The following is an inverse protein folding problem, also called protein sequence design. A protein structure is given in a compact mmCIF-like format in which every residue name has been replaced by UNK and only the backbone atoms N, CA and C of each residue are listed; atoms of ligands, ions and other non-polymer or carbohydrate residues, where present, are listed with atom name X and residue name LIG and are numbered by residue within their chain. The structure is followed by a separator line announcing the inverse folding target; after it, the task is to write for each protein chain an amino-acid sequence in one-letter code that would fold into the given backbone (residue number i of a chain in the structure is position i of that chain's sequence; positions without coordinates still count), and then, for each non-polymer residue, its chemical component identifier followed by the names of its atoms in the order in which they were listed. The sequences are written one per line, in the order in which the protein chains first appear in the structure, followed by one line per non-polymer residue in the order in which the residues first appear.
data_IF_509855958381
#
_entry.id   IF_509855958381
#
_cell.length_a   1.000
_cell.length_b   1.000
_cell.length_c   1.000
_cell.angle_alpha   90.00
_cell.angle_beta   90.00
_cell.angle_gamma   90.00
#
_symmetry.space_group_name_H-M   'P 1'
#
loop_
_entity.id
_entity.type
_entity.pdbx_description
1 polymer ?
#
# COMPACT_ATOMS: atom_id res chain seq x y z
N UNK A 1 -14.75 1.65 -8.01
CA UNK A 1 -14.89 1.43 -9.49
C UNK A 1 -14.45 2.81 -10.32
N UNK A 2 -12.90 2.57 -10.59
CA UNK A 2 -12.61 3.82 -10.99
C UNK A 2 -12.17 3.94 -12.94
N UNK A 3 -13.25 4.56 -13.56
CA UNK A 3 -12.95 4.24 -14.48
C UNK A 3 -11.69 5.42 -15.16
N UNK A 4 -10.50 4.87 -15.94
CA UNK A 4 -9.98 5.96 -15.67
C UNK A 4 -10.42 6.31 -17.35
N UNK A 5 -9.85 8.14 -17.63
CA UNK A 5 -9.68 8.36 -19.23
C UNK A 5 -8.44 9.14 -19.45
N UNK A 6 -7.95 8.46 -20.19
CA UNK A 6 -6.26 8.07 -20.68
C UNK A 6 -6.62 9.98 -21.84
N UNK A 7 -5.89 10.69 -20.97
CA UNK A 7 -5.61 12.22 -22.16
C UNK A 7 -3.79 12.20 -22.55
N UNK A 8 -3.75 11.74 -23.50
CA UNK A 8 -2.90 12.14 -24.45
C UNK A 8 -2.38 13.57 -25.08
N UNK A 9 -1.00 14.08 -24.31
CA UNK A 9 -0.60 15.81 -24.75
C UNK A 9 0.47 15.42 -25.99
N UNK A 10 -0.01 16.18 -26.84
CA UNK A 10 0.36 16.24 -28.01
C UNK A 10 1.19 17.62 -28.04
N UNK A 11 2.63 17.77 -28.64
CA UNK A 11 3.11 18.91 -28.64
C UNK A 11 3.96 18.81 -29.87
N UNK A 12 3.83 19.66 -31.04
CA UNK A 12 4.39 19.60 -31.99
C UNK A 12 5.59 20.12 -32.39
N UNK A 13 6.30 20.08 -33.52
CA UNK A 13 7.18 19.87 -34.02
C UNK A 13 8.61 19.87 -33.46
N UNK A 14 9.55 18.36 -34.40
CA UNK A 14 10.75 18.09 -33.76
C UNK A 14 10.95 17.52 -32.70
N UNK A 15 10.67 16.19 -32.31
CA UNK A 15 11.30 15.09 -32.50
C UNK A 15 12.33 15.08 -30.97
N UNK A 16 11.41 15.01 -29.73
CA UNK A 16 12.12 14.05 -28.54
C UNK A 16 10.87 13.61 -27.91
N UNK A 17 9.91 12.80 -28.07
CA UNK A 17 9.33 12.31 -27.51
C UNK A 17 9.75 11.67 -25.86
N UNK A 18 9.49 12.46 -25.01
CA UNK A 18 9.61 12.12 -23.36
C UNK A 18 8.67 11.40 -23.18
N UNK A 19 9.34 10.10 -22.80
CA UNK A 19 7.97 9.19 -22.57
C UNK A 19 8.03 9.14 -20.97
N UNK A 20 7.38 9.73 -20.20
CA UNK A 20 7.23 9.54 -19.23
C UNK A 20 6.37 8.55 -18.48
N UNK A 21 7.35 7.45 -17.84
CA UNK A 21 6.76 5.95 -17.17
C UNK A 21 6.22 6.73 -15.86
N UNK A 22 4.04 7.08 -15.86
CA UNK A 22 3.72 7.26 -14.83
C UNK A 22 3.63 5.82 -14.07
N UNK A 23 4.05 5.59 -12.54
CA UNK A 23 3.72 4.15 -11.95
C UNK A 23 2.22 4.50 -11.66
N UNK A 24 1.22 3.52 -11.84
CA UNK A 24 0.39 3.49 -11.74
C UNK A 24 0.36 2.45 -9.93
N UNK A 25 -0.12 3.09 -9.01
CA UNK A 25 -0.07 2.42 -7.50
C UNK A 25 -1.11 0.68 -8.12
N UNK A 26 0.05 -0.10 -7.64
CA UNK A 26 -0.18 -1.40 -7.43
C UNK A 26 -1.47 -1.62 -6.14
N UNK A 27 -2.36 -2.89 -6.81
CA UNK A 27 -3.26 -3.16 -5.52
C UNK A 27 -2.59 -3.94 -4.76
N UNK A 28 -2.43 -3.24 -3.40
CA UNK A 28 -1.53 -3.98 -2.60
C UNK A 28 -2.09 -5.40 -1.87
N UNK A 29 -1.62 -6.71 -2.03
CA UNK A 29 -2.38 -7.70 -1.69
C UNK A 29 -2.92 -7.92 -0.36
N UNK A 30 -2.39 -6.88 0.89
CA UNK A 30 -2.83 -6.74 2.19
C UNK A 30 -3.57 -5.73 1.97
N UNK A 31 -4.95 -5.55 2.88
CA UNK A 31 -5.42 -4.21 2.53
C UNK A 31 -6.33 -3.77 3.77
N UNK A 32 -5.83 -3.27 4.36
CA UNK A 32 -6.80 -2.79 5.96
C UNK A 32 -8.38 -2.67 5.37
N UNK A 33 -8.88 -2.52 6.84
CA UNK A 33 -10.27 -2.85 6.75
C UNK A 33 -11.01 -1.66 7.04
N UNK A 34 -10.05 -0.99 7.89
CA UNK A 34 -10.93 0.35 7.91
C UNK A 34 -11.50 0.64 9.64
N UNK A 35 -11.59 -1.11 10.38
CA UNK A 35 -12.59 -1.21 11.30
C UNK A 35 -11.70 -1.08 12.56
N UNK A 36 -10.82 -0.61 13.11
CA UNK A 36 -9.79 0.00 14.17
C UNK A 36 -9.83 1.23 13.95
N UNK A 37 -9.85 1.60 15.72
CA UNK A 37 -10.11 3.01 16.43
C UNK A 37 -8.06 3.64 15.94
N UNK A 38 -7.25 2.77 15.81
CA UNK A 38 -6.29 2.68 15.19
C UNK A 38 -5.95 1.78 13.81
N UNK A 39 -6.02 2.08 12.63
CA UNK A 39 -6.15 1.30 11.47
C UNK A 39 -5.10 0.90 11.60
N UNK A 40 -4.54 -0.76 10.46
CA UNK A 40 -3.59 -1.07 9.86
C UNK A 40 -3.16 -0.18 9.11
N UNK A 41 -1.99 0.11 8.43
CA UNK A 41 -1.28 0.43 7.81
C UNK A 41 -0.32 0.04 6.54
N UNK A 42 -0.62 -0.53 5.70
CA UNK A 42 0.13 -1.34 4.39
C UNK A 42 1.31 -0.45 3.58
N UNK A 43 2.65 -0.64 3.83
CA UNK A 43 3.50 0.16 2.45
C UNK A 43 4.24 -1.10 2.15
N UNK A 44 4.29 -0.97 0.41
CA UNK A 44 4.75 -1.74 0.08
C UNK A 44 6.44 -0.94 -0.61
N UNK A 45 7.27 -2.07 -0.65
CA UNK A 45 8.31 -1.97 -0.73
C UNK A 45 9.08 -3.30 -1.53
N UNK A 46 9.51 -3.10 -3.40
CA UNK A 46 9.93 -4.59 -3.75
C UNK A 46 8.99 -5.71 -3.13
N UNK A 47 9.41 -6.85 -2.30
CA UNK A 47 8.48 -7.74 -1.63
C UNK A 47 8.51 -8.26 -0.37
N UNK A 48 8.46 -6.47 0.68
CA UNK A 48 8.08 -6.58 1.42
C UNK A 48 6.78 -5.93 1.36
N UNK A 49 5.89 -6.26 2.15
CA UNK A 49 4.60 -5.24 2.65
C UNK A 49 4.89 -5.18 4.40
N UNK A 50 5.58 -3.77 4.73
CA UNK A 50 5.79 -3.34 6.25
C UNK A 50 4.02 -3.35 6.36
N UNK A 51 4.10 -3.53 7.83
CA UNK A 51 2.48 -3.40 8.67
C UNK A 51 2.42 -2.20 9.71
N UNK A 52 2.17 -1.27 9.93
CA UNK A 52 2.32 -0.57 10.57
C UNK A 52 0.53 0.15 11.85
N UNK A 53 0.43 1.09 12.58
CA UNK A 53 -0.52 1.00 13.01
C UNK A 53 -1.01 0.17 14.02
N UNK A 54 -2.47 0.30 14.09
CA UNK A 54 -2.97 -0.66 14.76
C UNK A 54 -3.37 -0.25 16.43
N UNK A 55 -4.68 -1.11 16.53
CA UNK A 55 -5.16 -0.40 17.65
C UNK A 55 -4.70 -1.32 19.24
N UNK A 56 -3.92 -0.56 20.13
CA UNK A 56 -3.65 -1.59 20.81
C UNK A 56 -4.77 -1.58 22.19
N UNK A 57 -5.02 -2.60 22.90
CA UNK A 57 -5.75 -3.61 23.89
C UNK A 57 -5.54 -4.12 24.61
N UNK A 58 -5.02 -3.25 25.85
CA UNK A 58 -4.11 -4.00 27.09
C UNK A 58 -3.08 -4.10 26.68
N UNK A 59 -2.37 -5.36 26.42
CA UNK A 59 -1.21 -5.67 26.21
C UNK A 59 -0.90 -5.98 24.65
N UNK A 60 -2.56 -6.24 24.15
CA UNK A 60 -2.09 -7.03 22.81
C UNK A 60 -1.87 -5.70 21.64
N UNK A 61 -1.37 -5.79 20.60
CA UNK A 61 -1.55 -4.89 19.51
C UNK A 61 -2.33 -5.31 18.64
N UNK A 62 -3.47 -4.81 18.03
CA UNK A 62 -4.39 -5.79 16.63
C UNK A 62 -4.24 -4.84 15.55
N UNK A 63 -3.92 -5.59 14.66
CA UNK A 63 -4.28 -5.51 13.49
C UNK A 63 -5.06 -6.03 12.40
N UNK A 64 -6.22 -5.49 11.69
CA UNK A 64 -7.29 -6.10 10.74
C UNK A 64 -7.49 -5.56 9.51
N UNK A 65 -8.07 -6.29 9.12
CA UNK A 65 -7.52 -6.68 7.04
C UNK A 65 -8.84 -7.19 6.28
N UNK A 66 -9.11 -6.74 5.31
CA UNK A 66 -10.49 -7.03 4.51
C UNK A 66 -9.62 -8.32 3.97
N UNK A 67 -8.42 -8.31 3.24
CA UNK A 67 -7.78 -9.46 2.61
C UNK A 67 -6.17 -9.06 2.93
N UNK A 68 -5.99 -10.46 3.32
CA UNK A 68 -4.76 -10.66 3.73
C UNK A 68 -3.98 -11.88 3.00
N UNK A 69 -3.27 -11.70 2.26
CA UNK A 69 -2.04 -12.69 1.27
C UNK A 69 -1.04 -12.20 1.05
N UNK A 70 0.08 -12.99 1.22
CA UNK A 70 1.68 -13.36 1.01
C UNK A 70 1.58 -14.08 -0.06
N UNK A 71 2.18 -13.96 -1.34
CA UNK A 71 2.99 -14.62 -2.38
C UNK A 71 3.97 -15.28 -1.71
N UNK A 72 4.47 -16.75 -2.16
CA UNK A 72 5.69 -17.27 -2.47
C UNK A 72 6.85 -16.21 -2.57
N UNK A 73 7.28 -16.20 -1.38
CA UNK A 73 9.09 -15.32 -1.83
C UNK A 73 8.89 -13.97 -1.36
N UNK A 74 7.64 -13.49 -1.02
CA UNK A 74 7.29 -12.22 -0.57
C UNK A 74 7.10 -12.37 1.20
N UNK A 75 7.19 -11.07 1.66
CA UNK A 75 7.45 -11.06 3.21
C UNK A 75 6.62 -9.96 3.77
N UNK A 76 5.37 -10.59 4.39
CA UNK A 76 4.70 -9.19 5.50
C UNK A 76 5.41 -9.57 7.01
N UNK A 77 5.84 -7.95 7.00
CA UNK A 77 6.74 -7.42 8.17
C UNK A 77 5.60 -6.71 8.53
N UNK A 78 5.68 -6.72 10.31
CA UNK A 78 4.62 -6.21 11.48
C UNK A 78 5.98 -5.39 12.09
N UNK A 79 5.83 -4.29 11.79
CA UNK A 79 6.81 -3.27 12.69
C UNK A 79 5.83 -2.36 13.62
N UNK A 80 6.18 -3.49 15.05
CA UNK A 80 5.19 -2.98 15.93
C UNK A 80 5.78 -1.90 16.85
N UNK A 81 6.13 -0.62 16.42
CA UNK A 81 6.88 0.60 17.42
C UNK A 81 5.52 0.92 17.93
N UNK A 82 4.63 0.02 18.83
CA UNK A 82 4.10 0.51 19.77
C UNK A 82 4.60 0.98 21.21
N UNK A 83 4.41 2.15 21.60
CA UNK A 83 5.08 2.57 22.34
C UNK A 83 4.88 1.71 24.26
N UNK A 84 5.53 0.39 24.39
CA UNK A 84 4.92 0.17 25.36
C UNK A 84 5.52 1.20 26.53
N UNK A 85 4.47 1.95 27.12
CA UNK A 85 5.18 2.80 27.81
C UNK A 85 4.81 1.99 29.51
#
# INVERSE_FOLDING_TARGET
MNKLKIYQLCFGANGIILNVLFSLPALAQIVPDGFLDNNSEVSRQDRISTITGGTQAGTNLFHSFEQFSVPTGDTARFNNTALIC
#
